data_IF_027471863590
#
_entry.id   IF_027471863590
#
_cell.length_a   1.000
_cell.length_b   1.000
_cell.length_c   1.000
_cell.angle_alpha   90.00
_cell.angle_beta   90.00
_cell.angle_gamma   90.00
#
_symmetry.space_group_name_H-M   'P 1'
#
loop_
_entity.id
_entity.type
_entity.pdbx_description
1 polymer ?
#
# COMPACT_ATOMS: atom_id res chain seq x y z
N UNK A 1 0.34 -68.13 23.56
CA UNK A 1 -0.03 -66.45 23.95
C UNK A 1 1.53 -65.76 23.41
N UNK A 2 3.02 -66.17 23.58
CA UNK A 2 3.97 -65.51 23.34
C UNK A 2 3.74 -65.30 21.71
N UNK A 3 2.97 -65.95 20.72
CA UNK A 3 3.79 -65.62 19.34
C UNK A 3 2.44 -64.98 18.54
N UNK A 4 1.88 -64.38 18.97
CA UNK A 4 0.75 -63.04 19.00
C UNK A 4 1.37 -62.03 19.02
N UNK A 5 2.01 -62.01 20.02
CA UNK A 5 2.62 -60.34 20.45
C UNK A 5 3.72 -60.17 19.87
N UNK A 6 4.63 -61.02 18.80
CA UNK A 6 6.03 -60.74 17.95
C UNK A 6 4.87 -60.12 16.31
N UNK A 7 3.75 -60.19 16.41
CA UNK A 7 3.07 -59.55 14.84
C UNK A 7 3.10 -58.31 14.82
N UNK A 8 1.86 -57.98 16.22
CA UNK A 8 1.97 -56.85 16.20
C UNK A 8 2.82 -55.65 16.46
N UNK A 9 3.96 -56.40 16.44
CA UNK A 9 4.96 -55.13 16.54
C UNK A 9 5.10 -54.90 15.47
N UNK A 10 5.94 -55.70 14.53
CA UNK A 10 6.43 -55.41 13.00
C UNK A 10 5.17 -54.40 12.74
N UNK A 11 3.94 -54.52 12.30
CA UNK A 11 2.79 -53.53 11.52
C UNK A 11 2.92 -52.26 12.28
N UNK A 12 2.78 -52.02 13.49
CA UNK A 12 2.99 -50.89 14.40
C UNK A 12 4.35 -49.69 13.68
N UNK A 13 5.38 -50.56 13.74
CA UNK A 13 6.37 -50.19 13.04
C UNK A 13 6.63 -49.16 11.76
N UNK A 14 5.75 -50.08 11.01
CA UNK A 14 5.48 -50.13 9.43
C UNK A 14 4.80 -49.02 9.17
N UNK A 15 3.86 -48.73 10.47
CA UNK A 15 3.24 -47.44 10.01
C UNK A 15 3.40 -46.34 10.58
N UNK A 16 4.50 -46.15 11.74
CA UNK A 16 5.06 -45.30 11.97
C UNK A 16 6.00 -44.24 11.35
N UNK A 17 6.80 -45.50 10.24
CA UNK A 17 7.91 -45.21 8.97
C UNK A 17 6.92 -44.43 8.47
N UNK A 18 6.19 -44.77 7.51
CA UNK A 18 5.45 -44.35 6.52
C UNK A 18 5.06 -42.47 7.13
N UNK A 19 4.23 -43.07 8.29
CA UNK A 19 3.47 -41.53 8.77
C UNK A 19 4.78 -41.10 8.43
N UNK A 20 5.98 -40.66 9.76
CA UNK A 20 7.40 -39.88 9.32
C UNK A 20 7.80 -39.59 7.97
N UNK A 21 7.90 -40.40 7.32
CA UNK A 21 7.87 -39.90 5.76
C UNK A 21 6.94 -39.37 5.43
N UNK A 22 5.72 -39.55 5.24
CA UNK A 22 4.52 -38.31 4.44
C UNK A 22 4.65 -37.08 5.06
N UNK A 23 4.41 -36.82 6.56
CA UNK A 23 5.11 -35.77 7.39
C UNK A 23 6.11 -34.99 6.68
N UNK A 24 7.51 -35.67 6.73
CA UNK A 24 8.84 -35.08 5.85
C UNK A 24 8.62 -34.82 4.42
N UNK A 25 7.86 -35.35 3.80
CA UNK A 25 7.74 -34.98 2.63
C UNK A 25 6.44 -33.75 2.37
N UNK A 26 6.01 -33.62 3.01
CA UNK A 26 4.83 -32.64 3.09
C UNK A 26 5.53 -31.26 3.47
N UNK A 27 6.10 -31.07 4.47
CA UNK A 27 6.91 -30.57 5.03
C UNK A 27 8.06 -30.21 4.32
N UNK A 28 8.88 -30.51 3.75
CA UNK A 28 10.06 -30.31 2.43
C UNK A 28 9.21 -29.39 1.16
N UNK A 29 7.85 -29.95 1.13
CA UNK A 29 7.18 -29.37 -0.04
C UNK A 29 6.76 -27.62 0.23
N UNK A 30 6.36 -27.98 1.37
CA UNK A 30 5.99 -26.74 1.84
C UNK A 30 6.73 -25.29 1.89
N UNK A 31 8.30 -25.78 2.63
CA UNK A 31 8.93 -25.14 2.50
C UNK A 31 9.29 -24.52 1.23
N UNK A 32 9.16 -25.39 -0.09
CA UNK A 32 10.22 -25.40 -1.03
C UNK A 32 9.34 -23.73 -2.09
N UNK A 33 8.06 -24.33 -1.67
CA UNK A 33 6.89 -23.60 -2.06
C UNK A 33 6.60 -22.15 -1.77
N UNK A 34 7.23 -22.43 -0.47
CA UNK A 34 7.33 -20.87 0.11
C UNK A 34 8.20 -20.22 -0.51
N UNK A 35 9.54 -20.69 -0.26
CA UNK A 35 10.99 -20.45 -1.25
C UNK A 35 10.89 -19.74 -2.19
N UNK A 36 10.34 -20.65 -3.26
CA UNK A 36 9.85 -20.20 -4.43
C UNK A 36 8.87 -18.48 -5.28
N UNK A 37 8.29 -18.46 -3.60
CA UNK A 37 6.48 -17.96 -4.23
C UNK A 37 7.86 -16.20 -3.55
N UNK A 38 8.49 -16.40 -2.31
CA UNK A 38 9.24 -15.23 -1.57
C UNK A 38 10.05 -14.90 -2.95
N UNK A 39 10.81 -15.37 -3.58
CA UNK A 39 11.71 -15.47 -4.75
C UNK A 39 10.86 -14.52 -6.28
N UNK A 40 9.44 -15.34 -6.15
CA UNK A 40 8.46 -14.25 -7.28
C UNK A 40 7.64 -13.26 -6.78
N UNK A 41 7.43 -13.09 -5.44
CA UNK A 41 7.21 -11.86 -4.69
C UNK A 41 8.09 -10.79 -4.89
N UNK A 42 9.37 -10.98 -4.38
CA UNK A 42 10.36 -9.99 -4.47
C UNK A 42 10.90 -9.42 -5.85
N UNK A 43 10.58 -10.56 -6.83
CA UNK A 43 11.25 -9.90 -8.35
C UNK A 43 10.06 -9.21 -9.18
N UNK A 44 8.73 -9.71 -8.93
CA UNK A 44 6.98 -9.25 -9.42
C UNK A 44 6.99 -7.72 -8.64
N UNK A 45 7.55 -7.59 -7.11
CA UNK A 45 6.56 -6.15 -6.20
C UNK A 45 5.72 -6.44 -6.18
N UNK A 46 5.11 -7.50 -5.96
CA UNK A 46 4.04 -8.02 -5.38
C UNK A 46 3.79 -8.68 -4.30
N UNK A 47 2.69 -8.48 -3.73
CA UNK A 47 2.54 -9.04 -2.62
C UNK A 47 1.26 -10.25 -2.51
N UNK A 48 1.76 -11.76 -3.50
CA UNK A 48 0.63 -12.86 -3.96
C UNK A 48 0.34 -13.37 -2.76
N UNK A 49 -0.71 -13.17 -2.65
CA UNK A 49 -1.57 -14.14 -1.38
C UNK A 49 -1.43 -15.81 -2.26
N UNK A 50 -1.29 -16.67 -1.82
CA UNK A 50 -1.40 -18.32 -2.36
C UNK A 50 -3.23 -18.62 -2.27
N UNK A 51 -3.51 -19.09 -2.97
CA UNK A 51 -5.37 -19.25 -3.47
C UNK A 51 -5.39 -21.11 -3.17
N UNK A 52 -4.70 -21.40 -2.64
CA UNK A 52 -4.27 -22.91 -2.23
C UNK A 52 -4.90 -23.16 -0.38
N UNK A 53 -5.76 -22.82 0.36
CA UNK A 53 -6.28 -22.79 1.33
C UNK A 53 -8.13 -22.69 1.40
N UNK A 54 -8.63 -23.92 0.78
CA UNK A 54 -9.44 -25.04 1.18
C UNK A 54 -9.58 -26.20 1.41
N UNK A 55 -9.37 -26.40 2.94
CA UNK A 55 -9.70 -27.65 3.17
C UNK A 55 -9.27 -28.81 4.67
N UNK A 56 -8.65 -27.51 5.32
CA UNK A 56 -8.82 -27.88 6.54
C UNK A 56 -10.06 -26.89 7.17
N UNK A 57 -11.12 -27.97 7.16
CA UNK A 57 -12.19 -28.27 7.86
C UNK A 57 -12.15 -27.87 9.50
N UNK A 58 -12.11 -26.57 10.21
CA UNK A 58 -11.89 -26.48 11.53
C UNK A 58 -13.64 -26.65 11.92
N UNK A 59 -13.73 -26.81 12.84
CA UNK A 59 -14.97 -27.26 13.32
C UNK A 59 -15.38 -25.59 13.59
N UNK A 60 -16.63 -25.24 13.37
CA UNK A 60 -17.74 -24.46 12.91
C UNK A 60 -17.19 -23.62 14.51
N UNK A 61 -16.90 -22.36 14.11
CA UNK A 61 -16.30 -21.33 15.19
C UNK A 61 -17.17 -20.05 14.74
N UNK A 62 -18.58 -19.39 15.19
CA UNK A 62 -19.62 -19.01 14.42
C UNK A 62 -19.67 -18.14 13.81
N UNK A 63 -19.75 -17.63 12.65
CA UNK A 63 -19.70 -16.42 12.38
C UNK A 63 -20.33 -15.20 12.89
N UNK A 64 -19.46 -14.61 14.12
CA UNK A 64 -19.16 -12.46 14.28
C UNK A 64 -18.67 -12.59 14.76
N UNK A 65 -18.03 -12.24 13.09
CA UNK A 65 -16.41 -10.97 13.13
C UNK A 65 -16.91 -10.03 12.04
N UNK A 66 -18.44 -9.95 11.98
CA UNK A 66 -18.90 -8.15 11.19
C UNK A 66 -18.07 -7.29 12.09
N UNK A 67 -17.25 -6.39 11.62
CA UNK A 67 -17.00 -4.86 11.66
C UNK A 67 -17.23 -4.29 13.33
N UNK A 68 -16.93 -5.12 14.39
CA UNK A 68 -16.82 -4.19 15.59
C UNK A 68 -15.22 -4.00 15.54
N UNK A 69 -14.95 -2.42 14.80
CA UNK A 69 -13.75 -1.59 14.82
C UNK A 69 -13.30 -1.47 16.01
N UNK A 70 -13.52 -1.87 17.14
CA UNK A 70 -13.38 -1.23 19.02
C UNK A 70 -12.83 -1.68 19.99
N UNK A 71 -12.40 -3.26 19.82
CA UNK A 71 -11.75 -3.39 20.68
C UNK A 71 -11.20 -5.27 20.17
N UNK A 72 -9.43 -4.51 19.44
CA UNK A 72 -8.75 -6.19 19.28
C UNK A 72 -8.30 -6.15 21.27
N UNK A 73 -9.18 -7.27 21.69
CA UNK A 73 -8.63 -7.93 22.54
C UNK A 73 -7.89 -8.69 22.20
N UNK A 74 -6.77 -9.17 21.29
CA UNK A 74 -5.80 -10.35 21.24
C UNK A 74 -5.19 -10.19 22.38
N UNK A 75 -4.36 -11.31 23.05
CA UNK A 75 -3.88 -11.73 24.16
C UNK A 75 -2.96 -10.45 24.11
N UNK A 76 -2.42 -10.24 25.79
CA UNK A 76 -1.74 -9.08 26.03
C UNK A 76 -0.56 -9.74 25.93
N UNK A 77 0.19 -9.61 24.86
CA UNK A 77 2.56 -9.31 24.45
C UNK A 77 2.52 -8.39 25.66
N UNK A 78 3.39 -8.82 25.99
CA UNK A 78 4.58 -7.85 26.40
C UNK A 78 5.30 -7.20 25.69
N UNK A 79 5.59 -5.88 25.49
CA UNK A 79 6.52 -5.26 24.84
C UNK A 79 7.60 -6.10 24.02
N UNK A 80 8.29 -5.99 23.09
CA UNK A 80 9.82 -6.26 22.97
C UNK A 80 10.56 -5.57 23.32
N UNK A 81 11.79 -5.89 24.22
CA UNK A 81 12.72 -5.49 24.42
C UNK A 81 13.29 -3.73 23.70
N UNK A 82 13.00 -4.42 21.85
CA UNK A 82 13.90 -2.98 21.58
C UNK A 82 12.17 -1.98 21.66
N UNK A 83 11.44 -2.30 21.30
CA UNK A 83 10.78 -1.17 21.56
C UNK A 83 10.45 -0.59 22.89
N UNK A 84 10.62 -1.41 24.09
CA UNK A 84 11.68 -0.24 25.39
C UNK A 84 12.38 0.50 25.09
N UNK A 85 13.51 0.09 24.85
CA UNK A 85 14.58 0.83 24.39
C UNK A 85 14.35 1.97 23.55
N UNK A 86 13.51 1.48 22.40
CA UNK A 86 13.12 3.07 21.78
C UNK A 86 12.35 4.08 22.68
N UNK A 87 11.43 3.60 22.98
CA UNK A 87 10.73 4.10 24.05
C UNK A 87 11.29 5.37 25.09
N UNK A 88 12.73 4.97 25.31
CA UNK A 88 13.42 5.83 26.84
C UNK A 88 14.17 7.06 26.19
N UNK A 89 14.30 6.48 24.26
CA UNK A 89 15.11 7.72 23.96
C UNK A 89 14.51 8.65 23.36
N UNK A 90 13.25 8.11 22.75
CA UNK A 90 12.17 9.26 22.57
C UNK A 90 12.01 10.04 24.34
N UNK A 91 11.73 9.23 24.79
CA UNK A 91 11.15 9.43 26.00
C UNK A 91 12.19 11.07 26.95
N UNK A 92 13.47 10.71 26.68
CA UNK A 92 14.52 11.68 27.21
C UNK A 92 14.95 12.58 26.40
N UNK A 93 14.35 12.47 25.11
CA UNK A 93 15.05 13.78 23.71
C UNK A 93 13.84 14.44 24.07
N UNK A 94 12.62 13.95 24.36
CA UNK A 94 11.35 14.78 24.48
C UNK A 94 10.45 15.37 25.99
N UNK A 95 11.53 14.92 26.53
CA UNK A 95 11.23 14.95 28.49
C UNK A 95 9.79 14.65 28.77
N UNK A 96 9.84 13.17 28.07
CA UNK A 96 8.30 12.89 28.74
C UNK A 96 8.32 11.59 29.41
N UNK A 97 7.65 11.44 30.31
CA UNK A 97 7.50 9.94 31.39
C UNK A 97 6.75 9.01 30.71
N UNK A 98 7.48 7.92 30.30
CA UNK A 98 6.97 6.66 29.93
C UNK A 98 5.81 5.85 30.77
N UNK A 99 4.19 6.36 30.41
CA UNK A 99 3.15 5.62 31.22
C UNK A 99 3.39 3.75 31.48
N UNK A 100 3.13 3.30 32.98
CA UNK A 100 3.69 2.09 33.49
C UNK A 100 2.60 0.83 32.12
N UNK A 101 1.35 1.42 31.78
CA UNK A 101 0.67 0.67 31.39
C UNK A 101 1.77 0.27 29.59
N UNK A 102 2.34 1.27 28.98
CA UNK A 102 3.22 1.18 28.21
C UNK A 102 4.16 0.10 28.11
N UNK A 103 4.69 -0.05 29.21
CA UNK A 103 5.90 -1.02 29.28
C UNK A 103 5.75 -2.53 29.95
N UNK A 104 4.03 -2.72 30.37
CA UNK A 104 3.62 -3.80 30.41
C UNK A 104 2.70 -4.61 29.09
N UNK A 105 2.26 -3.88 28.30
CA UNK A 105 1.10 -4.16 27.08
C UNK A 105 2.36 -3.79 25.62
N UNK A 106 2.32 -4.40 24.42
CA UNK A 106 2.95 -4.03 23.37
C UNK A 106 1.72 -3.21 23.15
N UNK A 107 0.32 -3.23 23.10
CA UNK A 107 -0.26 -1.98 22.03
C UNK A 107 -0.31 -0.67 22.79
N UNK A 108 -0.27 -0.72 24.02
CA UNK A 108 -0.19 0.88 24.77
C UNK A 108 1.46 0.98 24.29
N UNK A 109 2.60 0.28 24.10
CA UNK A 109 3.77 0.77 23.83
C UNK A 109 3.90 1.64 22.34
N UNK A 110 2.68 0.64 21.41
CA UNK A 110 3.32 1.34 19.98
C UNK A 110 2.39 2.33 20.04
N UNK A 111 1.28 2.61 20.75
CA UNK A 111 0.48 3.87 20.87
C UNK A 111 0.93 5.05 21.14
N UNK A 112 1.48 4.84 22.76
CA UNK A 112 2.84 6.24 23.31
C UNK A 112 4.04 6.59 22.32
N UNK A 113 4.58 5.00 21.42
CA UNK A 113 5.51 5.97 20.25
C UNK A 113 4.47 6.29 19.05
N UNK A 114 3.27 5.90 18.68
CA UNK A 114 2.79 6.62 17.66
C UNK A 114 2.40 8.17 18.46
N UNK A 115 2.12 8.73 19.51
CA UNK A 115 2.02 9.78 19.81
C UNK A 115 2.97 10.83 20.34
N UNK A 116 4.02 10.07 20.81
CA UNK A 116 5.20 10.94 20.76
C UNK A 116 5.80 11.12 19.20
N UNK A 117 5.88 10.40 18.53
CA UNK A 117 6.48 10.64 16.92
C UNK A 117 5.45 11.33 16.40
N UNK A 118 4.05 11.58 16.70
CA UNK A 118 3.36 12.41 16.19
C UNK A 118 3.37 14.15 16.73
N UNK A 119 3.66 13.86 18.09
CA UNK A 119 3.80 15.28 18.48
C UNK A 119 5.13 16.05 17.92
N UNK A 120 6.36 14.83 17.59
CA UNK A 120 7.86 15.67 17.66
C UNK A 120 8.13 15.66 15.99
N UNK A 121 6.96 15.15 15.03
CA UNK A 121 6.70 15.68 13.66
C UNK A 121 5.63 16.59 13.47
N UNK A 122 4.98 17.34 14.67
CA UNK A 122 4.22 18.80 14.42
C UNK A 122 3.10 18.16 13.39
N UNK A 123 2.72 16.57 13.20
CA UNK A 123 1.47 16.64 12.38
C UNK A 123 0.26 16.62 13.42
N UNK A 124 -0.56 17.66 12.78
CA UNK A 124 -1.52 17.97 13.47
C UNK A 124 -2.69 17.59 12.79
N UNK A 125 -2.60 15.96 13.66
CA UNK A 125 -3.81 15.21 12.91
C UNK A 125 -4.91 14.85 14.46
N UNK A 126 -5.03 15.71 15.46
CA UNK A 126 -5.77 15.79 16.34
C UNK A 126 -6.23 17.33 16.58
N UNK A 127 -7.33 17.40 15.18
CA UNK A 127 -8.05 18.60 15.33
C UNK A 127 -9.17 19.34 16.09
N UNK A 128 -8.76 19.42 17.35
CA UNK A 128 -9.48 19.76 18.32
C UNK A 128 -9.33 20.65 19.63
N UNK A 129 -8.14 21.76 18.93
CA UNK A 129 -8.13 23.02 19.57
C UNK A 129 -7.45 23.81 18.92
N UNK A 130 -8.26 24.72 18.39
CA UNK A 130 -8.40 25.79 17.27
C UNK A 130 -7.80 27.19 17.51
N UNK A 131 -6.60 27.08 18.84
CA UNK A 131 -5.78 28.05 19.12
C UNK A 131 -4.89 28.22 18.09
N UNK A 132 -4.79 29.36 17.29
CA UNK A 132 -4.05 29.78 15.81
C UNK A 132 -2.63 29.82 17.10
N UNK A 133 -1.65 28.67 16.59
CA UNK A 133 -0.37 28.35 17.03
C UNK A 133 0.69 29.70 16.18
N UNK A 134 1.61 30.72 16.69
CA UNK A 134 2.17 31.56 15.79
C UNK A 134 3.02 31.13 15.28
N UNK A 135 3.66 31.66 14.20
CA UNK A 135 4.43 31.71 12.93
C UNK A 135 5.78 31.27 13.46
N UNK A 136 6.70 30.12 13.02
CA UNK A 136 7.51 30.40 13.58
C UNK A 136 9.06 30.84 12.85
N UNK A 137 9.95 31.06 13.37
CA UNK A 137 10.63 31.78 13.16
C UNK A 137 11.53 31.52 11.51
N UNK A 138 11.14 30.25 11.39
CA UNK A 138 12.06 29.45 10.50
C UNK A 138 10.99 29.62 9.62
N UNK A 139 10.11 29.45 9.11
CA UNK A 139 8.85 29.55 8.40
C UNK A 139 8.86 31.25 7.87
N UNK A 140 9.12 31.93 8.67
CA UNK A 140 8.88 33.62 8.68
C UNK A 140 10.53 33.38 7.29
N UNK A 141 11.80 32.92 8.10
CA UNK A 141 12.77 32.99 6.99
C UNK A 141 12.85 32.45 5.53
N UNK A 142 11.94 31.03 5.75
CA UNK A 142 11.72 30.59 4.48
C UNK A 142 11.56 30.84 3.21
N UNK A 143 9.83 31.68 4.13
CA UNK A 143 9.02 32.27 2.78
C UNK A 143 10.07 33.17 2.21
N UNK A 144 10.90 34.10 3.44
CA UNK A 144 11.06 35.31 2.87
C UNK A 144 12.55 34.85 2.02
N UNK A 145 13.34 34.21 2.09
CA UNK A 145 14.24 33.50 0.57
C UNK A 145 13.58 33.10 -0.43
N UNK A 146 12.44 32.67 -0.41
CA UNK A 146 11.50 32.19 -1.65
C UNK A 146 10.92 33.21 -2.34
N UNK A 147 10.10 34.68 -1.43
CA UNK A 147 9.57 35.71 -2.41
C UNK A 147 11.41 36.59 -2.41
N UNK A 148 12.24 36.58 -2.32
CA UNK A 148 13.30 37.37 -2.53
C UNK A 148 14.07 36.22 -3.89
N UNK A 149 14.00 35.05 -3.52
CA UNK A 149 14.53 34.12 -5.19
C UNK A 149 13.28 34.81 -6.63
N UNK A 150 12.07 34.72 -6.10
CA UNK A 150 11.34 35.55 -7.32
C UNK A 150 10.96 36.38 -7.07
N UNK A 151 11.74 37.84 -6.70
CA UNK A 151 11.18 39.08 -6.93
C UNK A 151 10.03 39.71 -6.53
N UNK A 152 9.16 38.76 -5.58
CA UNK A 152 8.10 38.89 -5.53
C UNK A 152 7.76 39.85 -4.40
N UNK A 153 9.01 40.73 -3.69
CA UNK A 153 8.67 41.66 -2.43
C UNK A 153 8.41 41.17 -0.72
N UNK A 154 7.76 41.42 0.06
CA UNK A 154 7.74 41.62 1.50
C UNK A 154 6.33 40.64 1.48
N UNK A 155 6.18 39.41 2.65
CA UNK A 155 5.55 38.72 2.88
C UNK A 155 3.99 39.35 3.46
N UNK A 156 3.33 38.92 2.75
CA UNK A 156 1.93 39.41 2.90
C UNK A 156 0.92 39.29 4.85
N UNK A 157 0.77 39.84 4.86
CA UNK A 157 0.26 39.75 6.42
C UNK A 157 -0.77 39.11 6.86
N UNK A 158 -1.52 38.64 6.01
CA UNK A 158 -2.15 37.56 6.34
C UNK A 158 -1.62 35.68 6.75
N UNK A 159 -0.33 35.62 5.42
CA UNK A 159 0.57 34.95 6.14
C UNK A 159 0.95 34.99 7.34
N UNK A 160 1.02 36.15 8.31
CA UNK A 160 1.95 36.06 9.33
C UNK A 160 1.24 36.01 10.52
N UNK A 161 -0.21 35.84 10.27
CA UNK A 161 -1.29 35.64 11.32
C UNK A 161 -1.57 34.15 12.01
N UNK A 162 -0.93 33.15 10.82
CA UNK A 162 -1.49 31.84 11.61
C UNK A 162 -0.10 31.09 10.89
N UNK A 163 0.49 30.01 11.43
CA UNK A 163 1.52 29.23 10.81
C UNK A 163 0.23 28.19 9.58
N UNK A 164 -0.89 27.85 9.81
CA UNK A 164 -1.47 27.33 8.18
C UNK A 164 -1.58 28.22 7.51
N UNK A 165 -1.43 29.44 7.70
CA UNK A 165 -1.91 30.45 6.06
C UNK A 165 -0.25 30.69 5.99
N UNK A 166 0.81 30.39 6.63
CA UNK A 166 2.17 30.83 6.35
C UNK A 166 2.46 29.56 5.32
N UNK A 167 2.07 28.67 6.09
CA UNK A 167 2.56 26.75 5.14
C UNK A 167 1.58 26.97 3.85
N UNK A 168 0.32 27.11 4.08
CA UNK A 168 -0.31 27.06 2.27
C UNK A 168 0.06 28.26 1.68
N UNK A 169 0.82 29.34 2.39
CA UNK A 169 0.99 30.76 1.33
C UNK A 169 2.71 29.90 1.07
N UNK A 170 3.73 29.28 1.61
CA UNK A 170 4.57 28.78 0.93
C UNK A 170 4.63 27.32 0.06
N UNK A 171 3.62 26.48 0.20
CA UNK A 171 3.02 25.58 -0.56
C UNK A 171 2.33 25.98 -1.88
N UNK A 172 1.70 27.36 -2.03
CA UNK A 172 1.31 28.24 -2.84
C UNK A 172 2.22 28.51 -4.19
N UNK A 173 3.53 29.05 -3.11
CA UNK A 173 5.20 29.67 -3.46
C UNK A 173 5.64 28.23 -4.43
N UNK A 174 5.96 27.06 -4.16
CA UNK A 174 6.24 26.22 -4.10
C UNK A 174 5.75 25.54 -5.78
N UNK A 175 4.23 25.35 -5.59
CA UNK A 175 3.34 24.85 -6.32
C UNK A 175 3.74 25.32 -8.01
N UNK A 176 3.52 26.99 -7.48
CA UNK A 176 3.80 28.07 -8.85
C UNK A 176 5.34 27.82 -9.06
N UNK A 177 6.08 27.19 -8.74
CA UNK A 177 7.99 26.98 -9.38
C UNK A 177 7.58 25.91 -10.31
N UNK A 178 6.52 24.64 -10.09
CA UNK A 178 6.51 23.85 -10.72
C UNK A 178 5.48 23.40 -11.94
N UNK A 179 4.64 25.01 -11.95
CA UNK A 179 4.24 25.20 -13.20
C UNK A 179 5.28 26.05 -14.02
N UNK A 180 5.37 24.87 -14.96
CA UNK A 180 6.72 26.05 -16.45
C UNK A 180 5.91 26.98 -16.68
N UNK A 181 7.46 27.73 -16.95
CA UNK A 181 6.47 29.10 -17.63
C UNK A 181 5.79 28.88 -19.08
N UNK A 182 5.22 28.10 -19.28
CA UNK A 182 4.40 27.68 -20.80
C UNK A 182 3.22 27.57 -20.53
N UNK A 183 2.56 27.64 -19.95
CA UNK A 183 1.08 27.61 -19.56
C UNK A 183 0.30 28.46 -19.93
N UNK A 184 0.44 30.04 -20.91
CA UNK A 184 -0.65 30.06 -21.45
C UNK A 184 -0.69 29.59 -22.91
N UNK A 185 -1.71 29.08 -22.93
CA UNK A 185 -2.48 28.82 -24.24
C UNK A 185 -2.84 30.08 -24.85
N UNK A 186 -2.45 31.05 -25.22
CA UNK A 186 -2.55 32.28 -26.29
C UNK A 186 -2.14 31.44 -27.85
N UNK A 187 -3.40 31.36 -28.52
CA UNK A 187 -3.23 30.86 -29.71
C UNK A 187 -1.55 30.53 -30.05
N UNK A 188 -1.33 29.59 -30.90
CA UNK A 188 0.25 29.72 -31.47
C UNK A 188 -0.17 30.47 -32.48
N UNK A 189 0.73 31.77 -32.59
CA UNK A 189 0.78 32.44 -33.35
C UNK A 189 0.99 31.61 -34.61
N UNK A 190 0.55 31.77 -35.74
CA UNK A 190 1.12 31.33 -37.33
C UNK A 190 2.15 31.57 -37.66
N UNK A 191 3.29 30.86 -37.15
CA UNK A 191 4.43 31.66 -37.60
C UNK A 191 6.07 30.92 -36.74
N UNK A 192 5.12 30.93 -35.92
CA UNK A 192 6.43 30.90 -34.10
C UNK A 192 7.21 29.51 -34.39
N UNK A 193 8.43 29.36 -35.41
CA UNK A 193 9.23 28.61 -35.56
C UNK A 193 9.16 27.22 -34.77
N UNK A 194 8.55 25.76 -34.18
CA UNK A 194 8.67 25.09 -33.68
C UNK A 194 10.16 24.67 -33.03
N UNK A 195 10.31 25.62 -31.65
CA UNK A 195 11.53 25.08 -30.91
C UNK A 195 12.17 23.60 -31.09
N UNK A 196 13.03 22.96 -31.18
CA UNK A 196 13.49 21.56 -31.17
C UNK A 196 13.42 21.69 -29.43
N UNK A 197 13.11 20.19 -29.21
CA UNK A 197 12.99 19.34 -28.12
C UNK A 197 14.19 20.07 -27.29
N UNK A 198 14.30 19.54 -26.64
CA UNK A 198 15.87 19.91 -25.66
C UNK A 198 15.75 18.55 -25.45
N UNK A 199 17.52 18.55 -25.13
CA UNK A 199 18.43 17.12 -25.08
C UNK A 199 18.24 16.37 -23.94
N UNK A 200 17.31 16.82 -22.73
CA UNK A 200 17.07 16.00 -22.14
C UNK A 200 15.79 15.35 -22.08
N UNK A 201 14.75 15.99 -22.96
CA UNK A 201 13.44 15.24 -23.00
C UNK A 201 13.77 14.36 -24.10
N UNK A 202 14.76 14.60 -25.31
CA UNK A 202 15.46 13.48 -25.94
C UNK A 202 15.91 12.33 -25.59
N UNK A 203 16.48 12.63 -24.52
CA UNK A 203 17.53 11.17 -23.25
C UNK A 203 16.16 10.59 -23.09
N UNK A 204 15.46 11.33 -21.97
CA UNK A 204 14.25 10.67 -21.50
C UNK A 204 13.43 9.79 -21.96
N UNK A 205 12.84 10.36 -23.20
CA UNK A 205 11.93 9.87 -24.31
C UNK A 205 12.48 8.23 -24.34
N UNK A 206 13.99 8.46 -25.10
CA UNK A 206 14.51 7.20 -25.78
C UNK A 206 15.45 6.44 -24.92
N UNK A 207 15.38 6.87 -23.41
CA UNK A 207 15.23 5.76 -21.97
C UNK A 207 13.55 4.88 -21.95
N UNK A 208 12.82 5.99 -22.02
CA UNK A 208 11.19 5.29 -21.99
C UNK A 208 11.15 4.20 -23.38
N UNK A 209 11.59 4.42 -24.37
CA UNK A 209 11.48 3.56 -25.98
C UNK A 209 11.72 2.65 -25.54
N UNK A 210 13.37 2.32 -24.95
CA UNK A 210 14.11 1.09 -24.54
C UNK A 210 13.33 0.27 -23.25
N UNK A 211 13.05 1.01 -21.88
CA UNK A 211 12.58 0.09 -21.30
C UNK A 211 11.15 -0.57 -21.72
N UNK A 212 10.79 0.18 -22.80
CA UNK A 212 9.62 -0.19 -23.06
C UNK A 212 9.50 -1.22 -24.51
N UNK A 213 10.56 -1.58 -25.13
CA UNK A 213 11.16 -2.16 -26.41
C UNK A 213 10.43 -1.66 -27.63
N UNK A 214 10.33 -0.39 -27.68
CA UNK A 214 10.15 0.36 -28.95
C UNK A 214 11.41 0.61 -29.34
N UNK A 215 11.37 1.06 -30.78
CA UNK A 215 12.26 0.87 -31.94
C UNK A 215 12.66 2.59 -32.15
N UNK A 216 12.35 2.61 -30.66
CA UNK A 216 13.01 4.78 -30.71
C UNK A 216 12.24 5.97 -30.54
N UNK A 217 12.17 6.96 -30.76
CA UNK A 217 11.51 8.23 -30.82
C UNK A 217 11.12 8.20 -32.52
N UNK A 218 9.70 8.50 -32.66
CA UNK A 218 8.76 8.84 -33.78
C UNK A 218 9.59 10.29 -34.71
N UNK A 219 9.43 9.85 -35.81
CA UNK A 219 10.35 11.71 -36.31
C UNK A 219 9.36 12.94 -35.73
N UNK A 220 7.94 12.37 -35.39
CA UNK A 220 7.41 13.80 -35.27
C UNK A 220 7.32 14.20 -33.99
N UNK A 221 7.69 13.12 -33.19
CA UNK A 221 7.92 13.64 -31.77
C UNK A 221 9.09 14.56 -31.68
N UNK A 222 10.24 14.42 -32.46
CA UNK A 222 11.49 14.89 -32.18
C UNK A 222 11.17 16.53 -33.17
N UNK A 223 9.97 16.48 -34.18
CA UNK A 223 9.64 17.67 -34.69
C UNK A 223 9.45 19.01 -33.94
N UNK A 224 9.34 19.09 -32.39
CA UNK A 224 8.91 20.42 -32.02
C UNK A 224 9.15 19.76 -30.23
N UNK A 225 9.56 20.28 -29.25
CA UNK A 225 9.47 20.36 -27.83
C UNK A 225 8.08 20.19 -27.43
N UNK A 226 6.74 20.62 -27.80
CA UNK A 226 5.68 20.48 -27.83
C UNK A 226 5.00 18.65 -28.00
N UNK A 227 5.70 18.66 -29.08
CA UNK A 227 5.27 17.38 -29.61
C UNK A 227 6.19 15.91 -28.97
N UNK A 228 7.24 16.21 -28.17
CA UNK A 228 8.24 15.81 -27.62
C UNK A 228 7.49 15.32 -26.71
N UNK A 229 6.94 16.36 -25.56
CA UNK A 229 6.29 16.68 -24.54
C UNK A 229 5.11 15.84 -24.70
N UNK A 230 4.29 15.53 -25.54
CA UNK A 230 3.00 15.26 -25.80
C UNK A 230 3.27 13.41 -26.18
N UNK A 231 4.41 13.09 -26.21
CA UNK A 231 4.84 11.64 -26.94
C UNK A 231 5.16 11.37 -25.03
N UNK A 232 6.21 11.86 -24.50
CA UNK A 232 6.46 11.89 -22.91
C UNK A 232 5.87 11.18 -21.87
N UNK A 233 4.71 12.40 -22.10
CA UNK A 233 3.12 12.43 -21.16
C UNK A 233 2.12 10.86 -22.08
N UNK A 234 2.44 10.72 -23.42
CA UNK A 234 1.26 9.46 -23.47
C UNK A 234 2.04 8.08 -22.83
N UNK A 235 3.43 8.44 -23.29
CA UNK A 235 4.04 7.30 -22.58
C UNK A 235 3.97 7.21 -20.78
N UNK A 236 4.01 7.89 -20.18
CA UNK A 236 3.69 7.73 -18.90
C UNK A 236 2.29 7.41 -18.71
N UNK A 237 1.30 8.25 -19.76
CA UNK A 237 0.01 7.40 -18.93
C UNK A 237 -0.75 6.07 -19.17
N UNK A 238 0.08 5.40 -20.25
CA UNK A 238 0.04 3.82 -20.75
C UNK A 238 0.61 3.34 -19.49
N UNK A 239 1.36 3.50 -18.62
CA UNK A 239 1.88 2.98 -17.38
C UNK A 239 1.18 2.97 -16.70
N UNK A 240 0.32 4.05 -16.20
CA UNK A 240 -0.99 4.24 -15.29
C UNK A 240 -1.49 3.44 -15.83
N UNK A 241 -2.12 3.54 -16.92
CA UNK A 241 -2.85 2.28 -17.40
C UNK A 241 -3.21 1.28 -17.51
N UNK A 242 -2.04 0.18 -17.36
CA UNK A 242 -1.54 -0.86 -17.40
C UNK A 242 -1.02 -1.06 -15.56
N UNK A 243 -1.19 -0.19 -14.61
CA UNK A 243 -1.22 -0.30 -13.57
C UNK A 243 -2.93 -0.19 -13.13
N UNK A 244 -3.43 0.13 -13.30
CA UNK A 244 -5.27 0.54 -13.22
C UNK A 244 -6.02 -0.67 -13.94
N UNK A 245 -5.55 -1.52 -15.01
CA UNK A 245 -6.64 -2.35 -15.24
C UNK A 245 -6.23 -3.52 -14.28
N UNK A 246 -8.22 -4.10 -13.91
CA UNK A 246 -8.30 -4.82 -13.34
C UNK A 246 -7.63 -5.64 -13.29
N UNK A 247 -6.81 -6.46 -12.64
CA UNK A 247 -6.50 -7.68 -12.57
C UNK A 247 -7.18 -9.04 -13.09
N UNK A 248 -6.92 -9.19 -14.31
CA UNK A 248 -7.62 -10.32 -15.17
C UNK A 248 -7.23 -11.38 -14.83
N UNK A 249 -7.65 -11.88 -13.70
CA UNK A 249 -7.93 -13.00 -13.28
C UNK A 249 -7.62 -14.32 -14.51
N UNK A 250 -6.13 -15.05 -14.36
CA UNK A 250 -5.85 -15.40 -15.42
C UNK A 250 -7.09 -16.35 -15.79
N UNK A 251 -7.52 -16.44 -17.41
CA UNK A 251 -8.40 -17.97 -17.61
C UNK A 251 -8.31 -19.08 -17.44
N UNK A 252 -7.15 -19.80 -17.02
CA UNK A 252 -7.31 -20.77 -16.06
C UNK A 252 -7.33 -21.13 -15.02
N UNK A 253 -7.39 -19.96 -14.03
CA UNK A 253 -8.06 -19.38 -12.96
C UNK A 253 -9.72 -19.56 -13.01
N UNK A 254 -10.17 -18.91 -14.24
CA UNK A 254 -11.54 -18.88 -14.66
C UNK A 254 -12.17 -19.82 -14.94
N UNK A 255 -11.32 -20.85 -15.70
CA UNK A 255 -12.04 -22.01 -15.54
C UNK A 255 -12.04 -23.16 -14.80
N UNK A 256 -11.20 -23.01 -13.76
CA UNK A 256 -11.28 -23.56 -12.58
C UNK A 256 -11.85 -22.99 -11.55
N UNK A 257 -12.46 -21.72 -11.05
CA UNK A 257 -13.77 -21.59 -10.92
C UNK A 257 -14.60 -22.05 -11.46
N UNK A 258 -15.09 -21.68 -12.52
CA UNK A 258 -16.07 -22.17 -13.09
C UNK A 258 -16.40 -24.09 -13.11
N UNK A 259 -15.70 -25.02 -12.63
CA UNK A 259 -15.17 -26.55 -12.51
C UNK A 259 -15.43 -26.68 -11.11
N UNK A 260 -15.00 -25.73 -10.25
CA UNK A 260 -15.51 -26.14 -8.49
C UNK A 260 -16.80 -25.52 -8.25
N UNK A 261 -17.61 -24.25 -9.10
CA UNK A 261 -19.17 -24.02 -8.70
C UNK A 261 -19.93 -25.54 -9.38
N UNK A 262 -20.55 -25.76 -8.29
CA UNK A 262 -21.06 -27.31 -8.38
C UNK A 262 -22.24 -26.54 -9.22
N UNK A 263 -22.41 -27.41 -10.64
CA UNK A 263 -23.22 -26.95 -11.88
C UNK A 263 -25.06 -27.89 -10.66
N UNK A 264 -24.63 -28.46 -9.83
CA UNK A 264 -26.40 -29.54 -9.42
C UNK A 264 -27.22 -28.83 -8.90
N UNK A 265 -28.09 -27.86 -9.66
CA UNK A 265 -29.26 -27.24 -9.22
C UNK A 265 -30.34 -28.82 -10.21
N UNK A 266 -29.74 -29.82 -9.60
CA UNK A 266 -30.41 -31.12 -9.49
C UNK A 266 -31.39 -30.44 -7.96
N UNK A 267 -32.57 -30.21 -8.42
CA UNK A 267 -33.44 -30.37 -7.47
C UNK A 267 -33.68 -31.37 -6.41
N UNK A 268 -33.80 -30.67 -5.00
CA UNK A 268 -34.42 -31.05 -3.96
C UNK A 268 -35.50 -30.11 -3.90
N UNK A 269 -36.33 -30.65 -3.65
CA UNK A 269 -37.28 -29.49 -3.37
C UNK A 269 -37.87 -29.79 -1.71
N UNK A 270 -36.82 -28.85 -1.09
CA UNK A 270 -36.94 -28.63 0.49
C UNK A 270 -36.17 -27.58 0.17
N UNK A 271 -36.39 -26.02 -0.15
CA UNK A 271 -37.24 -25.37 1.43
C UNK A 271 -38.35 -24.11 0.71
N UNK A 272 -39.36 -24.38 0.94
CA UNK A 272 -40.38 -23.63 0.44
C UNK A 272 -40.26 -22.09 1.40
N UNK A 273 -39.84 -22.59 2.39
CA UNK A 273 -39.85 -20.99 3.45
C UNK A 273 -38.57 -19.93 2.92
N UNK A 274 -37.72 -20.04 2.08
CA UNK A 274 -36.30 -19.48 1.86
C UNK A 274 -36.87 -18.21 0.67
N UNK A 275 -38.08 -19.22 0.06
CA UNK A 275 -39.14 -18.19 -1.35
C UNK A 275 -39.64 -17.36 -0.69
N UNK A 276 -40.46 -17.67 0.64
CA UNK A 276 -41.63 -16.61 0.91
C UNK A 276 -40.96 -15.92 1.51
N UNK A 277 -39.33 -15.60 2.55
CA UNK A 277 -38.87 -14.84 2.82
C UNK A 277 -38.46 -13.86 1.97
N UNK A 278 -37.75 -14.34 0.84
CA UNK A 278 -37.86 -13.58 -0.68
C UNK A 278 -39.06 -12.65 -1.37
N UNK A 279 -39.99 -13.39 -0.54
CA UNK A 279 -40.90 -12.63 -1.40
C UNK A 279 -41.44 -11.98 -0.94
N UNK A 280 -41.51 -11.82 0.57
CA UNK A 280 -42.07 -10.65 1.50
C UNK A 280 -40.83 -9.82 1.66
N UNK A 281 -39.76 -9.76 1.42
CA UNK A 281 -38.71 -8.85 1.21
C UNK A 281 -39.05 -7.59 -0.17
N UNK A 282 -39.64 -8.33 -0.96
CA UNK A 282 -40.22 -7.01 -1.93
C UNK A 282 -41.37 -6.92 -2.55
N UNK A 283 -42.10 -7.21 -1.53
CA UNK A 283 -43.21 -6.09 -0.87
C UNK A 283 -43.19 -4.72 -0.31
#
# INVERSE_FOLDING_TARGET
>A
EVTSARGRAKMLSSHLVTRVWLNNVSTTFKCYASESMRYLNNRLGQKLHPPWLPLCRMHSVPDQWASDSGNSSGPRYPPSSKQIDYMNVLARQNNIDIPLSALSDKQAASSFLDSVKNKAHGSASTAQSGEAQPVTEKQIAFATKLLTERGLGQLPAEARQSRAAMSAFIDTLLNSQRVPPHANPAEPAPGATAEPPSEKQMKFAAQLCQQRGRDGIPAQAVASRAAMTAFISGLLDEDKSKKAAPYQIPSHITLLLQRLLPTDTATQPADTELLEAVALAKA
#
